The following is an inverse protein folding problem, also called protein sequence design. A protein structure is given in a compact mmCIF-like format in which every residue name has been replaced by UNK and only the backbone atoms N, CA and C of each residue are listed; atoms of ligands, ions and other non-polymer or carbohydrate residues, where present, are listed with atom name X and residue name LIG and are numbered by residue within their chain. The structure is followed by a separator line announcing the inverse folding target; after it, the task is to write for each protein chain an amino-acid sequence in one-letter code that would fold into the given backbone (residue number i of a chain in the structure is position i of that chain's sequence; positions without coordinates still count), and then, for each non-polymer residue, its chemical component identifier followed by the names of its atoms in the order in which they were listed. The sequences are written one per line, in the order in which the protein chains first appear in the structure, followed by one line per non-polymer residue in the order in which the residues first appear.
data_IF_351381154291
#
_entry.id   IF_351381154291
#
_cell.length_a   1.000
_cell.length_b   1.000
_cell.length_c   1.000
_cell.angle_alpha   90.00
_cell.angle_beta   90.00
_cell.angle_gamma   90.00
#
_symmetry.space_group_name_H-M   'P 1'
#
loop_
_entity.id
_entity.type
_entity.pdbx_description
1 polymer ?
#
# COMPACT_ATOMS: atom_id res chain seq x y z
N UNK A 1 16.68 -20.96 29.37
CA UNK A 1 16.33 -20.18 30.31
C UNK A 1 15.01 -19.05 29.31
N UNK A 2 13.74 -19.29 29.88
CA UNK A 2 12.44 -18.83 28.71
C UNK A 2 12.62 -17.39 29.58
N UNK A 3 13.10 -16.57 29.17
CA UNK A 3 12.77 -14.92 29.34
C UNK A 3 11.29 -14.59 29.83
N UNK A 4 10.24 -14.68 30.85
CA UNK A 4 9.14 -14.53 30.66
C UNK A 4 8.78 -13.08 30.57
N UNK A 5 7.86 -12.86 29.15
CA UNK A 5 6.46 -11.41 28.71
C UNK A 5 6.39 -10.97 30.32
N UNK A 6 6.69 -9.70 30.89
CA UNK A 6 6.16 -9.92 32.08
C UNK A 6 5.51 -8.74 32.70
N UNK A 7 4.74 -8.25 31.98
CA UNK A 7 3.58 -7.49 31.32
C UNK A 7 3.22 -7.96 30.48
N UNK A 8 1.56 -8.20 30.68
CA UNK A 8 0.15 -8.42 30.02
C UNK A 8 0.29 -7.94 28.72
N UNK A 9 0.10 -8.54 27.51
CA UNK A 9 0.31 -8.99 25.92
C UNK A 9 -0.63 -7.52 26.02
N UNK A 10 -1.68 -7.73 26.07
CA UNK A 10 -2.70 -7.13 25.93
C UNK A 10 -2.89 -5.44 26.25
N UNK A 11 -2.45 -5.23 27.34
CA UNK A 11 -1.75 -4.24 28.04
C UNK A 11 -0.95 -3.32 26.97
N UNK A 12 0.34 -3.91 26.81
CA UNK A 12 1.52 -3.83 25.69
C UNK A 12 1.25 -3.55 24.64
N UNK A 13 -0.01 -3.84 23.78
CA UNK A 13 -0.49 -3.79 22.72
C UNK A 13 -1.23 -2.96 22.40
N UNK A 14 -1.84 -2.07 23.19
CA UNK A 14 -2.83 -1.23 23.31
C UNK A 14 -2.35 0.46 23.91
N UNK A 15 -1.42 0.41 25.14
CA UNK A 15 -0.14 1.37 25.06
C UNK A 15 0.33 1.59 23.77
N UNK A 16 1.19 0.55 22.79
CA UNK A 16 1.69 0.89 21.49
C UNK A 16 0.77 1.28 20.70
N UNK A 17 -0.23 1.09 20.51
CA UNK A 17 -1.37 1.11 19.52
C UNK A 17 -1.81 2.65 19.91
N UNK A 18 -2.20 2.82 21.17
CA UNK A 18 -2.34 4.65 21.67
C UNK A 18 -1.38 5.40 21.24
N UNK A 19 -0.09 5.25 21.66
CA UNK A 19 1.04 5.42 21.12
C UNK A 19 1.56 5.97 19.70
N UNK A 20 1.28 5.39 19.12
CA UNK A 20 1.06 5.45 17.47
C UNK A 20 0.03 6.43 16.88
N UNK A 21 -0.89 6.00 17.35
CA UNK A 21 -2.52 6.71 17.00
C UNK A 21 -1.85 8.17 17.38
N UNK A 22 -0.72 8.51 18.15
CA UNK A 22 -0.58 10.10 18.58
C UNK A 22 0.88 10.45 18.17
N UNK A 23 1.43 9.36 16.94
CA UNK A 23 2.29 9.42 15.94
C UNK A 23 3.71 9.71 16.55
N UNK A 24 3.94 9.22 17.88
CA UNK A 24 5.02 9.03 18.88
C UNK A 24 6.24 7.82 17.88
N UNK A 25 7.49 8.34 18.13
CA UNK A 25 8.49 7.25 17.34
C UNK A 25 8.66 6.17 17.92
N UNK A 26 8.96 4.77 17.18
CA UNK A 26 9.08 3.96 17.72
C UNK A 26 10.34 3.80 18.78
N UNK A 27 11.27 4.36 18.59
CA UNK A 27 12.18 5.02 19.29
C UNK A 27 11.71 5.21 21.01
N UNK A 28 11.08 6.37 21.26
CA UNK A 28 10.36 6.40 22.27
C UNK A 28 9.49 5.85 22.45
N UNK A 29 8.54 4.93 21.66
CA UNK A 29 7.42 3.88 22.24
C UNK A 29 8.39 2.61 23.01
N UNK A 30 9.72 2.39 22.43
CA UNK A 30 10.46 1.48 23.09
C UNK A 30 10.80 2.02 24.33
N UNK A 31 11.23 3.03 24.86
CA UNK A 31 12.03 3.63 25.79
C UNK A 31 10.60 3.44 27.14
N UNK A 32 9.31 4.26 26.84
CA UNK A 32 7.94 3.97 27.26
C UNK A 32 8.14 2.52 27.35
N UNK A 33 7.73 1.88 26.98
CA UNK A 33 7.90 0.01 27.25
C UNK A 33 8.94 -0.46 28.16
N UNK A 34 9.55 0.03 27.81
CA UNK A 34 11.03 -0.54 28.67
C UNK A 34 11.28 0.28 30.16
N UNK A 35 10.96 1.50 30.24
CA UNK A 35 10.19 2.09 31.48
C UNK A 35 9.15 1.03 32.32
N UNK A 36 7.81 0.82 31.91
CA UNK A 36 6.89 0.32 32.40
C UNK A 36 7.84 -1.02 32.77
N UNK A 37 8.28 -2.09 31.83
CA UNK A 37 8.16 -3.06 32.10
C UNK A 37 9.62 -2.98 33.69
N UNK A 38 10.84 -2.19 33.18
CA UNK A 38 11.83 -1.86 34.64
C UNK A 38 11.00 -1.80 35.91
N UNK A 39 9.78 -0.82 35.62
CA UNK A 39 9.55 -0.49 37.25
C UNK A 39 8.56 -1.58 37.57
N UNK A 40 8.00 -2.33 36.64
CA UNK A 40 6.95 -3.62 37.39
C UNK A 40 8.16 -4.64 37.76
N UNK A 41 9.00 -4.88 37.21
CA UNK A 41 10.23 -5.66 37.66
C UNK A 41 10.84 -5.41 38.87
N UNK A 42 11.03 -4.43 39.29
CA UNK A 42 11.44 -3.63 40.61
C UNK A 42 10.52 -3.44 41.55
N UNK A 43 8.94 -3.06 41.27
CA UNK A 43 7.90 -2.79 42.28
C UNK A 43 6.98 -4.03 42.28
N UNK A 44 7.66 -5.59 41.85
CA UNK A 44 6.62 -6.24 41.48
C UNK A 44 4.67 -6.13 41.27
N UNK A 45 4.69 -5.17 40.71
CA UNK A 45 3.11 -4.49 40.47
C UNK A 45 2.95 -4.55 39.21
N UNK A 46 1.74 -4.91 39.04
CA UNK A 46 1.27 -4.75 37.53
C UNK A 46 0.67 -3.50 36.72
N UNK A 47 0.96 -3.46 35.37
CA UNK A 47 0.93 -2.72 35.16
C UNK A 47 -0.35 -1.33 34.89
N UNK A 48 -1.47 -1.82 35.46
CA UNK A 48 -2.65 -1.26 35.42
C UNK A 48 -2.51 -0.86 37.40
N UNK A 49 -1.84 -1.42 37.78
CA UNK A 49 -1.90 -1.40 39.40
C UNK A 49 -1.07 0.02 39.32
N UNK A 50 0.05 -0.10 38.68
CA UNK A 50 1.08 0.85 38.71
C UNK A 50 1.12 2.24 37.69
N UNK A 51 0.33 2.03 36.76
CA UNK A 51 0.27 2.96 35.82
C UNK A 51 -1.25 3.59 35.06
N UNK A 52 -2.15 2.60 35.62
CA UNK A 52 -4.03 2.60 35.51
C UNK A 52 -3.76 2.04 33.63
N UNK A 53 -4.73 2.26 32.90
CA UNK A 53 -4.77 1.40 30.93
C UNK A 53 -4.78 2.27 30.77
N UNK A 54 -4.21 1.26 29.94
CA UNK A 54 -2.81 1.62 28.87
C UNK A 54 -2.98 3.01 28.32
N UNK A 55 -3.99 3.33 27.22
CA UNK A 55 -4.59 4.48 26.94
C UNK A 55 -4.20 5.68 27.63
N UNK A 56 -4.60 5.49 28.72
CA UNK A 56 -4.97 6.73 29.94
C UNK A 56 -3.73 6.72 30.67
N UNK A 57 -2.47 6.04 30.62
CA UNK A 57 -1.46 5.96 30.80
C UNK A 57 -0.37 6.76 29.45
N UNK A 58 -0.46 6.43 28.37
CA UNK A 58 -0.61 6.88 26.82
C UNK A 58 -0.39 8.17 26.95
N UNK A 59 -1.98 8.87 27.23
CA UNK A 59 -2.67 10.12 27.16
C UNK A 59 -1.54 11.08 28.27
N UNK A 60 -0.95 10.19 29.68
CA UNK A 60 -0.39 11.21 30.06
C UNK A 60 1.26 11.23 29.82
N UNK A 61 1.31 10.40 29.16
CA UNK A 61 3.31 10.62 28.64
C UNK A 61 3.34 12.15 27.74
N UNK A 62 4.00 12.92 28.13
CA UNK A 62 4.32 14.27 27.55
C UNK A 62 5.71 14.13 26.59
N UNK A 63 5.29 12.52 25.77
CA UNK A 63 6.52 12.16 24.59
C UNK A 63 6.49 13.37 23.48
N UNK A 64 7.19 13.98 23.12
CA UNK A 64 7.44 14.79 21.89
C UNK A 64 6.48 14.04 20.81
N UNK A 65 5.48 14.41 20.26
CA UNK A 65 4.20 14.31 19.33
C UNK A 65 5.09 15.11 18.22
N UNK A 66 5.62 14.59 16.72
CA UNK A 66 6.01 15.06 15.92
C UNK A 66 7.77 15.32 15.88
N UNK A 67 8.00 14.66 15.46
CA UNK A 67 10.20 14.57 15.06
C UNK A 67 9.74 15.33 13.46
N UNK A 68 10.55 16.09 13.03
CA UNK A 68 10.60 16.47 12.04
C UNK A 68 10.98 15.48 10.61
N UNK A 69 11.63 14.43 10.84
CA UNK A 69 11.32 12.90 10.33
C UNK A 69 9.98 13.30 9.82
N UNK A 70 9.99 12.86 8.58
CA UNK A 70 8.66 12.91 7.91
C UNK A 70 8.11 11.59 8.71
N UNK A 71 7.60 11.32 9.80
CA UNK A 71 7.15 9.69 9.64
C UNK A 71 5.63 10.18 8.94
N UNK A 72 5.05 9.51 7.80
CA UNK A 72 3.95 9.26 7.56
C UNK A 72 2.75 9.10 8.37
N UNK A 73 2.26 9.94 9.22
CA UNK A 73 1.39 9.43 9.94
C UNK A 73 -0.28 8.61 8.88
N UNK A 74 -0.77 8.31 9.42
CA UNK A 74 -1.64 7.12 9.00
C UNK A 74 -2.33 7.47 7.49
N UNK A 75 -2.54 9.24 7.31
CA UNK A 75 -2.85 9.60 5.80
C UNK A 75 -1.73 9.30 5.27
N UNK A 76 -1.87 7.97 3.85
CA UNK A 76 -1.18 7.99 2.91
C UNK A 76 -1.00 9.32 2.19
N UNK A 77 0.20 9.73 2.10
CA UNK A 77 0.29 11.19 1.53
C UNK A 77 -0.25 10.90 -0.13
N UNK A 78 -0.80 12.44 -0.51
CA UNK A 78 -1.35 12.27 -1.84
C UNK A 78 -0.45 12.22 -3.07
N UNK A 79 0.95 12.20 -3.26
CA UNK A 79 1.90 11.37 -4.00
C UNK A 79 2.12 9.98 -3.54
N UNK A 80 2.18 9.32 -2.49
CA UNK A 80 1.70 7.76 -2.02
C UNK A 80 0.72 7.32 -3.21
N UNK A 81 -0.68 8.08 -3.12
CA UNK A 81 -1.66 7.92 -3.41
C UNK A 81 -2.24 7.76 -5.19
N UNK A 82 -1.34 9.06 -5.41
CA UNK A 82 -1.05 9.34 -6.79
C UNK A 82 0.25 8.31 -7.44
N UNK A 83 0.98 7.86 -6.79
CA UNK A 83 1.76 6.75 -7.20
C UNK A 83 1.19 5.62 -7.06
N UNK A 84 0.49 4.73 -6.88
CA UNK A 84 -0.12 3.50 -6.25
C UNK A 84 -1.31 3.51 -7.41
N UNK A 85 -1.80 4.91 -7.90
CA UNK A 85 -2.65 4.90 -8.87
C UNK A 85 -2.03 5.16 -10.17
N UNK A 86 -1.68 5.28 -10.40
CA UNK A 86 -0.57 5.73 -11.64
C UNK A 86 -0.06 4.19 -12.16
N UNK A 87 0.12 3.49 -10.88
CA UNK A 87 0.60 2.18 -10.36
C UNK A 87 -0.28 1.40 -11.57
N UNK A 88 -1.86 1.27 -10.79
CA UNK A 88 -2.71 0.48 -11.02
C UNK A 88 -3.20 1.04 -12.48
N UNK A 89 -3.37 1.93 -13.26
CA UNK A 89 -3.40 2.44 -14.81
C UNK A 89 -1.88 2.00 -15.38
N UNK A 90 -0.72 1.73 -15.06
CA UNK A 90 0.21 1.58 -16.08
C UNK A 90 -0.28 -0.50 -15.77
N UNK A 91 -0.40 -0.93 -14.91
CA UNK A 91 -0.61 -2.90 -15.03
C UNK A 91 -1.88 -2.68 -15.83
N UNK A 92 -3.04 -2.02 -16.25
CA UNK A 92 -4.23 -2.10 -17.00
C UNK A 92 -3.41 -2.18 -18.40
N UNK A 93 -2.73 -1.00 -18.90
CA UNK A 93 -2.27 -0.47 -20.18
C UNK A 93 -1.14 -1.77 -20.82
N UNK A 94 -0.45 -1.65 -19.50
CA UNK A 94 0.61 -2.85 -20.40
C UNK A 94 -0.03 -4.01 -20.05
N UNK A 95 -0.82 -4.46 -19.22
CA UNK A 95 -1.68 -5.60 -20.34
C UNK A 95 -2.40 -5.91 -21.51
N UNK A 96 -3.05 -4.73 -21.49
CA UNK A 96 -3.62 -4.58 -23.29
C UNK A 96 -2.42 -4.40 -23.97
N UNK A 97 -1.60 -3.42 -23.89
CA UNK A 97 -0.50 -3.00 -24.92
C UNK A 97 0.31 -4.30 -25.23
N UNK A 98 0.66 -5.60 -24.32
CA UNK A 98 1.14 -6.16 -24.75
C UNK A 98 1.08 -7.66 -25.40
N UNK A 99 -0.86 -7.61 -25.34
CA UNK A 99 -1.16 -8.46 -26.34
C UNK A 99 -1.25 -8.00 -28.04
N UNK A 100 -1.53 -6.82 -28.07
CA UNK A 100 -1.18 -6.06 -29.38
C UNK A 100 -0.10 -6.29 -29.66
N UNK A 101 1.37 -5.93 -29.24
CA UNK A 101 3.02 -5.69 -29.15
C UNK A 101 3.00 -7.47 -29.89
N UNK A 102 2.71 -8.37 -28.89
CA UNK A 102 3.07 -9.69 -29.16
C UNK A 102 2.24 -10.07 -30.94
N UNK A 103 1.27 -9.56 -31.07
CA UNK A 103 0.69 -9.62 -32.09
C UNK A 103 1.21 -8.97 -33.76
N UNK A 104 2.14 -7.94 -33.26
CA UNK A 104 3.03 -6.86 -34.17
C UNK A 104 1.86 -5.84 -34.76
N UNK A 105 0.53 -5.81 -34.06
CA UNK A 105 -0.61 -4.85 -34.23
C UNK A 105 -0.63 -3.92 -33.49
N UNK A 106 -0.84 -2.30 -34.25
CA UNK A 106 -0.85 -1.31 -33.68
C UNK A 106 -2.11 -1.09 -32.47
N UNK A 107 -1.62 -0.39 -31.15
CA UNK A 107 -2.72 -0.39 -30.60
C UNK A 107 -3.70 0.64 -31.34
N UNK A 108 -4.75 0.35 -31.12
CA UNK A 108 -5.91 1.24 -31.76
C UNK A 108 -6.86 2.12 -30.46
N UNK A 109 -6.00 3.34 -30.23
CA UNK A 109 -6.95 4.13 -29.16
C UNK A 109 -8.52 4.67 -30.07
N UNK A 110 -9.09 4.25 -29.52
CA UNK A 110 -10.60 5.38 -29.91
C UNK A 110 -11.22 5.80 -28.64
N UNK A 111 -12.06 6.62 -28.85
CA UNK A 111 -12.90 7.29 -28.15
C UNK A 111 -13.10 6.73 -26.61
N UNK A 112 -13.43 5.44 -26.75
CA UNK A 112 -13.64 4.45 -25.73
C UNK A 112 -12.28 4.41 -24.58
N UNK A 113 -11.21 4.54 -25.20
CA UNK A 113 -9.78 4.06 -24.43
C UNK A 113 -9.53 4.98 -23.19
N UNK A 114 -10.36 6.67 -24.24
CA UNK A 114 -9.95 8.23 -23.68
C UNK A 114 -11.26 8.01 -22.53
N UNK A 115 -12.59 7.37 -22.76
CA UNK A 115 -13.47 7.93 -21.76
C UNK A 115 -12.75 6.76 -20.22
N UNK A 116 -12.41 5.29 -20.80
CA UNK A 116 -11.83 4.61 -19.86
C UNK A 116 -11.08 5.01 -19.19
N UNK A 117 -10.30 5.91 -19.60
CA UNK A 117 -8.99 6.69 -18.84
C UNK A 117 -9.29 7.31 -17.77
N UNK A 118 -10.08 8.51 -18.68
CA UNK A 118 -10.88 9.77 -17.91
C UNK A 118 -11.90 9.19 -16.80
N UNK A 119 -12.69 7.84 -16.80
CA UNK A 119 -13.60 7.56 -15.62
C UNK A 119 -12.52 6.93 -14.61
N UNK A 120 -11.13 6.40 -14.64
CA UNK A 120 -10.25 5.83 -13.75
C UNK A 120 -9.50 6.82 -13.24
N UNK A 121 -9.05 8.31 -14.05
CA UNK A 121 -8.85 9.11 -13.24
C UNK A 121 -9.54 9.70 -12.35
N UNK A 122 -10.97 9.94 -12.61
CA UNK A 122 -12.03 10.67 -11.99
C UNK A 122 -12.63 9.85 -10.37
N UNK A 123 -12.46 8.35 -10.81
CA UNK A 123 -12.62 7.34 -9.85
C UNK A 123 -11.26 7.48 -9.04
N UNK A 124 -9.92 8.06 -9.28
CA UNK A 124 -9.23 8.04 -8.72
C UNK A 124 -9.43 9.18 -7.71
N UNK A 125 -9.72 10.30 -8.53
CA UNK A 125 -9.67 11.91 -7.95
C UNK A 125 -10.57 11.57 -6.39
N UNK A 126 -11.96 11.26 -6.74
CA UNK A 126 -13.59 10.73 -5.86
C UNK A 126 -12.33 10.18 -4.63
N UNK A 127 -11.44 8.32 -5.11
CA UNK A 127 -10.93 8.02 -3.56
C UNK A 127 -9.73 8.31 -3.36
N UNK A 128 -9.28 9.54 -3.87
CA UNK A 128 -8.35 10.44 -2.98
C UNK A 128 -9.15 11.38 -2.04
N UNK A 129 -9.81 12.25 -2.49
CA UNK A 129 -10.40 13.30 -1.88
C UNK A 129 -11.10 12.29 -0.38
N UNK A 130 -11.99 10.93 -1.13
CA UNK A 130 -12.26 10.77 0.29
C UNK A 130 -12.00 9.63 1.26
N UNK A 131 -10.47 9.46 1.00
CA UNK A 131 -9.88 8.54 1.12
C UNK A 131 -10.09 8.04 2.99
N UNK A 132 -10.06 9.05 3.89
CA UNK A 132 -10.01 8.89 5.08
C UNK A 132 -11.72 8.27 5.42
N UNK A 133 -12.91 8.35 4.65
CA UNK A 133 -14.12 7.61 4.86
C UNK A 133 -13.85 6.55 4.53
N UNK A 134 -13.01 6.50 3.25
CA UNK A 134 -13.05 5.08 2.82
C UNK A 134 -12.05 4.00 3.06
N UNK A 135 -11.14 4.61 3.90
CA UNK A 135 -10.46 3.60 5.06
C UNK A 135 -11.36 3.22 6.00
N UNK A 136 -12.02 4.18 6.15
CA UNK A 136 -12.72 4.31 7.91
C UNK A 136 -14.06 3.39 7.55
N UNK A 137 -14.72 2.82 6.69
CA UNK A 137 -15.76 2.52 5.57
C UNK A 137 -15.05 0.76 5.63
N UNK A 138 -13.91 0.73 4.76
CA UNK A 138 -13.32 -0.50 4.60
C UNK A 138 -12.85 -0.87 5.74
N UNK A 139 -12.13 -0.59 6.89
CA UNK A 139 -12.09 -1.16 7.50
C UNK A 139 -13.32 -1.75 8.94
N UNK A 140 -14.53 -1.25 8.86
CA UNK A 140 -15.44 -1.22 9.62
C UNK A 140 -16.25 -2.56 9.12
N UNK A 141 -16.45 -1.92 7.37
CA UNK A 141 -17.39 -3.16 6.31
C UNK A 141 -16.58 -4.24 5.47
N UNK A 142 -15.38 -4.95 6.16
CA UNK A 142 -14.28 -5.61 5.16
C UNK A 142 -15.34 -6.01 4.22
N UNK A 143 -16.39 -7.18 4.18
CA UNK A 143 -16.90 -7.59 3.32
C UNK A 143 -17.37 -6.67 1.90
N UNK A 144 -18.45 -5.84 2.25
CA UNK A 144 -18.61 -4.97 0.99
C UNK A 144 -17.83 -4.05 0.63
N UNK A 145 -16.49 -3.92 1.12
CA UNK A 145 -15.39 -2.99 0.65
C UNK A 145 -14.73 -3.71 -0.66
N UNK A 146 -14.53 -5.44 -0.10
CA UNK A 146 -14.15 -6.58 -1.16
C UNK A 146 -15.10 -6.48 -2.46
N UNK A 147 -16.94 -6.21 -2.10
CA UNK A 147 -17.64 -6.91 -3.09
C UNK A 147 -17.43 -5.36 -3.69
N UNK A 148 -17.66 -4.00 -2.90
CA UNK A 148 -17.20 -2.65 -3.97
C UNK A 148 -16.57 -2.82 -4.97
N UNK A 149 -14.74 -2.97 -4.36
CA UNK A 149 -13.66 -2.87 -5.34
C UNK A 149 -14.10 -4.14 -5.94
N UNK A 150 -14.34 -5.37 -6.51
CA UNK A 150 -14.55 -6.26 -7.20
C UNK A 150 -15.65 -6.04 -8.09
N UNK A 151 -17.09 -5.26 -8.00
CA UNK A 151 -17.84 -4.35 -8.72
C UNK A 151 -17.34 -3.31 -9.66
N UNK A 152 -16.10 -2.28 -9.08
CA UNK A 152 -15.86 -1.54 -9.80
C UNK A 152 -14.64 -2.01 -10.81
N UNK A 153 -14.07 -3.06 -10.41
CA UNK A 153 -13.03 -3.70 -11.38
C UNK A 153 -14.06 -4.62 -12.84
N UNK A 154 -14.86 -5.19 -12.55
CA UNK A 154 -16.13 -5.40 -13.15
C UNK A 154 -16.59 -4.50 -14.16
N UNK A 155 -17.06 -3.39 -13.28
CA UNK A 155 -17.78 -2.06 -14.12
C UNK A 155 -16.71 -1.99 -15.40
N UNK A 156 -15.34 -1.33 -14.94
CA UNK A 156 -14.19 -1.03 -15.95
C UNK A 156 -14.30 -1.89 -16.69
N UNK A 157 -13.97 -2.90 -16.84
CA UNK A 157 -13.89 -4.36 -17.88
C UNK A 157 -15.56 -4.10 -18.64
N UNK A 158 -16.18 -4.26 -18.37
CA UNK A 158 -17.68 -3.90 -18.58
C UNK A 158 -18.06 -2.99 -19.37
N UNK A 159 -17.42 -1.61 -19.24
CA UNK A 159 -16.99 -0.29 -19.80
C UNK A 159 -15.99 -0.17 -20.86
N UNK A 160 -15.27 -0.83 -20.56
CA UNK A 160 -14.18 -0.99 -21.85
C UNK A 160 -14.78 -1.91 -23.10
N UNK A 161 -15.16 -2.92 -22.96
CA UNK A 161 -16.16 -3.80 -23.39
C UNK A 161 -17.08 -3.12 -24.70
N UNK A 162 -18.14 -2.55 -23.48
CA UNK A 162 -19.35 -2.06 -23.99
C UNK A 162 -18.76 -0.22 -24.52
N UNK A 163 -17.73 0.28 -24.26
CA UNK A 163 -17.14 1.39 -25.16
C UNK A 163 -16.30 0.87 -26.62
N UNK A 164 -15.89 -0.23 -26.42
CA UNK A 164 -15.28 -0.76 -27.74
C UNK A 164 -16.36 -1.49 -29.10
N UNK A 165 -17.28 -1.61 -28.40
CA UNK A 165 -19.06 -1.52 -29.35
C UNK A 165 -19.23 -0.37 -29.67
N UNK A 166 -19.45 0.40 -29.23
CA UNK A 166 -20.68 1.41 -29.12
C UNK A 166 -19.96 2.67 -30.32
N UNK A 167 -18.63 3.03 -29.86
CA UNK A 167 -17.53 4.05 -30.36
C UNK A 167 -16.41 2.66 -31.47
N UNK A 168 -16.80 2.54 -32.60
CA UNK A 168 -15.97 2.26 -33.59
C UNK A 168 -14.78 3.17 -34.60
N UNK A 169 -15.01 4.01 -33.80
CA UNK A 169 -14.00 4.95 -34.37
C UNK A 169 -12.75 4.85 -33.77
N UNK A 170 -11.63 4.86 -34.68
CA UNK A 170 -10.18 4.96 -34.00
C UNK A 170 -9.82 5.77 -34.54
N UNK A 171 -9.35 6.83 -33.65
CA UNK A 171 -8.67 8.02 -33.87
C UNK A 171 -7.57 8.40 -33.42
N UNK A 172 -6.99 7.16 -33.22
CA UNK A 172 -5.14 7.45 -33.48
C UNK A 172 -5.10 6.07 -33.29
N UNK A 173 -4.06 5.52 -33.75
CA UNK A 173 -3.05 4.04 -34.12
C UNK A 173 -2.06 4.66 -33.42
N UNK A 174 -1.08 3.92 -32.03
CA UNK A 174 0.26 4.21 -31.60
C UNK A 174 0.84 3.02 -31.43
N UNK A 175 1.98 2.67 -32.15
CA UNK A 175 2.89 1.70 -31.84
C UNK A 175 2.61 0.50 -30.45
N UNK A 176 2.68 -0.62 -30.66
CA UNK A 176 2.45 -1.30 -29.10
C UNK A 176 3.67 -1.11 -28.06
N UNK A 177 4.58 -1.23 -29.15
CA UNK A 177 6.15 -1.22 -28.39
C UNK A 177 5.95 0.10 -27.50
N UNK A 178 6.69 1.69 -28.07
CA UNK A 178 6.61 2.51 -27.05
C UNK A 178 5.19 3.06 -26.08
N UNK A 179 4.43 2.22 -26.18
CA UNK A 179 3.21 2.18 -25.25
C UNK A 179 3.26 1.01 -24.10
N UNK A 180 4.09 0.21 -24.61
CA UNK A 180 4.41 -0.60 -23.78
C UNK A 180 5.60 -0.66 -22.85
N UNK A 181 6.42 0.13 -23.39
CA UNK A 181 7.67 0.43 -22.90
C UNK A 181 7.39 1.74 -21.61
N UNK A 182 6.62 2.58 -22.39
CA UNK A 182 6.29 3.37 -21.16
C UNK A 182 5.59 2.88 -20.01
N UNK A 183 4.47 2.29 -20.32
CA UNK A 183 3.59 1.51 -18.83
C UNK A 183 4.54 0.69 -18.24
N UNK A 184 5.61 -0.16 -18.67
CA UNK A 184 6.01 -0.75 -18.20
C UNK A 184 7.52 0.06 -17.28
N UNK A 185 7.93 1.58 -17.90
CA UNK A 185 8.97 1.88 -16.80
C UNK A 185 8.21 2.38 -15.70
N UNK A 186 6.74 3.25 -15.77
CA UNK A 186 5.42 3.81 -14.98
C UNK A 186 5.75 2.58 -14.17
N UNK A 187 5.85 1.37 -13.98
CA UNK A 187 5.87 0.93 -12.89
C UNK A 187 7.02 0.42 -12.39
N UNK A 188 8.11 0.20 -13.14
CA UNK A 188 9.52 -0.50 -12.52
C UNK A 188 10.42 1.10 -12.19
N UNK A 189 10.41 2.33 -12.29
CA UNK A 189 11.02 3.39 -12.17
C UNK A 189 10.48 3.55 -11.09
N UNK A 190 9.49 3.83 -10.56
CA UNK A 190 8.80 4.17 -9.17
C UNK A 190 9.47 3.13 -8.09
N UNK A 191 9.56 2.38 -8.44
CA UNK A 191 9.86 0.64 -7.40
C UNK A 191 11.85 0.89 -7.79
N UNK A 192 12.69 0.93 -8.57
CA UNK A 192 13.51 1.39 -8.44
C UNK A 192 14.77 2.39 -8.10
N UNK A 193 13.46 3.46 -8.12
CA UNK A 193 13.70 5.02 -7.51
C UNK A 193 13.67 4.74 -5.87
N UNK A 194 12.57 4.61 -5.17
CA UNK A 194 12.01 4.01 -4.17
C UNK A 194 13.74 3.07 -3.50
N UNK A 195 13.84 2.35 -4.17
CA UNK A 195 14.68 1.13 -3.64
C UNK A 195 16.02 1.82 -3.57
N UNK A 196 16.60 2.83 -4.75
CA UNK A 196 18.02 3.75 -5.02
C UNK A 196 18.16 4.58 -3.55
N UNK A 197 16.95 5.28 -3.50
CA UNK A 197 16.46 6.61 -2.74
C UNK A 197 17.22 6.22 -1.25
N UNK A 198 16.83 4.91 -0.68
CA UNK A 198 16.88 4.11 0.05
C UNK A 198 15.76 4.37 1.41
N UNK A 199 14.65 5.41 0.40
CA UNK A 199 13.11 5.66 1.04
C UNK A 199 12.75 4.43 1.55
N UNK A 200 13.15 2.81 1.67
CA UNK A 200 12.51 2.56 2.08
C UNK A 200 13.33 1.69 3.87
N UNK A 201 14.11 2.46 4.27
CA UNK A 201 15.06 2.06 5.27
C UNK A 201 14.52 3.32 6.56
N UNK A 202 13.45 4.24 6.52
CA UNK A 202 13.34 5.50 7.21
C UNK A 202 11.48 4.81 7.54
N UNK A 203 11.34 3.26 7.98
CA UNK A 203 10.18 2.36 8.24
C UNK A 203 10.86 2.60 9.97
N UNK A 204 10.01 3.46 10.46
CA UNK A 204 10.10 3.70 12.28
C UNK A 204 9.15 2.32 12.62
N UNK A 205 10.58 1.37 12.93
CA UNK A 205 10.33 -0.10 13.45
C UNK A 205 10.01 -0.12 14.82
N UNK A 206 8.97 -0.60 15.21
CA UNK A 206 8.91 -0.88 16.92
C UNK A 206 9.64 -2.50 16.95
N UNK A 207 10.56 -2.46 17.36
CA UNK A 207 11.65 -3.75 17.68
C UNK A 207 10.87 -3.72 19.06
N UNK A 208 9.93 -5.10 19.67
CA UNK A 208 9.77 -5.54 20.94
C UNK A 208 10.91 -5.48 21.87
N UNK A 209 10.78 -5.61 22.93
CA UNK A 209 11.87 -4.93 23.98
C UNK A 209 13.02 -6.49 24.42
N UNK A 210 12.90 -7.19 23.06
CA UNK A 210 13.98 -8.67 22.80
C UNK A 210 14.00 -8.93 21.47
N UNK A 211 13.63 -7.88 20.87
CA UNK A 211 13.49 -8.77 19.18
C UNK A 211 15.12 -7.82 18.88
N UNK A 212 16.36 -8.35 18.35
CA UNK A 212 17.51 -7.63 17.85
C UNK A 212 16.80 -6.79 16.82
N UNK A 213 17.62 -5.67 16.89
CA UNK A 213 17.01 -4.63 15.95
C UNK A 213 17.45 -4.65 15.00
N UNK A 214 18.41 -5.08 14.49
CA UNK A 214 18.96 -6.00 13.15
C UNK A 214 18.33 -6.69 12.44
N UNK A 215 17.25 -7.31 13.31
CA UNK A 215 17.01 -8.50 12.55
C UNK A 215 15.39 -8.12 12.16
N UNK A 216 14.41 -7.01 13.20
CA UNK A 216 13.25 -6.14 13.01
C UNK A 216 13.76 -5.51 11.84
N UNK A 217 14.45 -5.17 11.53
CA UNK A 217 14.45 -3.88 10.58
C UNK A 217 15.15 -4.72 9.08
N UNK A 218 16.05 -6.17 9.59
CA UNK A 218 15.38 -6.86 7.53
C UNK A 218 14.68 -7.32 7.62
N UNK A 219 13.63 -7.66 8.80
CA UNK A 219 11.94 -8.19 7.96
C UNK A 219 11.39 -7.41 7.78
N UNK A 220 11.13 -5.62 7.92
CA UNK A 220 10.48 -5.06 8.01
C UNK A 220 11.13 -3.95 6.75
N UNK A 221 12.65 -4.03 6.25
CA UNK A 221 12.96 -4.23 4.72
C UNK A 221 12.72 -5.20 3.91
N UNK A 222 12.73 -6.46 3.94
CA UNK A 222 11.94 -7.16 3.15
C UNK A 222 10.84 -7.08 2.89
N UNK A 223 9.69 -6.87 3.89
CA UNK A 223 8.84 -6.70 4.21
C UNK A 223 8.18 -5.36 3.06
N UNK A 224 8.79 -3.99 3.24
CA UNK A 224 8.36 -3.24 2.47
C UNK A 224 9.27 -2.94 0.90
N UNK A 225 10.33 -3.87 0.68
CA UNK A 225 10.76 -4.36 -0.78
C UNK A 225 9.84 -4.76 -1.20
N UNK A 226 8.80 -6.00 -0.67
CA UNK A 226 8.21 -6.70 -1.30
C UNK A 226 6.87 -6.23 -1.93
N UNK A 227 6.20 -5.41 -0.62
CA UNK A 227 5.25 -4.49 -1.37
C UNK A 227 5.35 -3.41 -2.17
N UNK A 228 6.90 -2.68 -2.58
CA UNK A 228 7.09 -2.13 -3.61
C UNK A 228 7.62 -2.85 -4.48
N UNK A 229 7.49 -3.78 -4.82
CA UNK A 229 7.66 -5.16 -6.17
C UNK A 229 6.53 -5.57 -6.37
N UNK A 230 5.33 -5.40 -5.43
CA UNK A 230 4.18 -6.09 -5.51
C UNK A 230 3.30 -5.57 -6.89
N UNK A 231 3.43 -4.34 -7.02
CA UNK A 231 2.39 -3.95 -8.55
C UNK A 231 3.66 -4.45 -9.65
N UNK A 232 4.48 -3.87 -9.73
CA UNK A 232 5.57 -4.65 -10.73
C UNK A 232 5.36 -6.01 -10.72
N UNK A 233 5.29 -7.08 -10.03
CA UNK A 233 5.33 -8.29 -10.04
C UNK A 233 3.72 -8.67 -10.51
N UNK A 234 2.71 -7.98 -9.77
CA UNK A 234 1.40 -7.94 -10.74
C UNK A 234 1.11 -7.99 -12.33
N UNK A 235 1.51 -6.75 -12.57
CA UNK A 235 1.76 -6.34 -14.03
C UNK A 235 2.76 -7.57 -15.15
N UNK A 236 3.75 -8.06 -14.58
CA UNK A 236 4.25 -9.49 -14.86
C UNK A 236 3.40 -10.06 -15.07
N UNK A 237 2.65 -10.64 -13.86
CA UNK A 237 1.66 -11.67 -14.22
C UNK A 237 0.57 -11.59 -14.93
N UNK A 238 0.36 -10.31 -14.98
CA UNK A 238 -0.46 -9.87 -16.20
C UNK A 238 -0.54 -10.05 -17.68
N UNK A 239 1.25 -9.70 -17.37
CA UNK A 239 1.39 -9.89 -19.21
C UNK A 239 1.45 -11.52 -19.30
N UNK A 240 1.83 -12.10 -18.34
CA UNK A 240 2.48 -13.52 -18.85
C UNK A 240 0.92 -14.45 -18.85
N UNK A 241 -0.37 -13.76 -17.86
CA UNK A 241 -1.70 -14.62 -18.28
C UNK A 241 -1.82 -14.12 -19.50
N UNK A 242 -2.25 -12.76 -20.13
CA UNK A 242 -2.52 -12.44 -21.24
C UNK A 242 -1.76 -13.04 -22.20
N UNK A 243 -0.51 -13.38 -21.97
CA UNK A 243 0.58 -13.37 -23.55
C UNK A 243 -0.42 -15.54 -23.65
N UNK A 244 0.03 -15.67 -22.32
CA UNK A 244 -0.58 -17.19 -22.41
C UNK A 244 -2.01 -17.64 -22.56
N UNK A 245 -3.23 -16.87 -22.48
CA UNK A 245 -4.11 -17.14 -23.01
C UNK A 245 -4.65 -16.48 -24.60
N UNK A 246 -3.64 -15.83 -25.21
CA UNK A 246 -3.50 -15.33 -26.41
C UNK A 246 -2.47 -17.00 -27.24
N UNK A 247 -1.75 -17.30 -26.75
CA UNK A 247 -1.62 -18.67 -27.32
C UNK A 247 -2.49 -19.85 -26.98
N UNK A 248 -3.52 -20.36 -26.22
CA UNK A 248 -4.46 -20.65 -26.03
C UNK A 248 -5.89 -20.24 -26.71
N UNK A 249 -6.11 -18.93 -27.25
CA UNK A 249 -7.20 -18.99 -28.10
C UNK A 249 -6.36 -18.12 -29.02
N UNK A 250 -6.00 -19.01 -30.33
CA UNK A 250 -5.90 -18.76 -31.35
C UNK A 250 -6.64 -17.85 -32.22
N UNK A 251 -7.29 -16.78 -32.31
CA UNK A 251 -8.24 -16.15 -33.17
C UNK A 251 -8.34 -15.66 -35.17
#
# INVERSE_FOLDING_TARGET
MTTTQRIPRAWRDELVLALRERDVSGADIGDALAHVESFCADSGQGPDEAFGPAREHAASLRLPSGSPTPTPGPLLSRATLLRYAVGMVAVAVVGMSAASWARAEPVRLGAAHLAVTVVALACLGLLVRHLTTFVRWCTTRRWLAWIVMQAGAWAAIGLGLLSAHLLPGVGVTVPAAPLTAVAAAALVVPALVAQLRGTLDDADVLAAPLEDPATVGRRSRRANTLLTWALPLCGAVSVGVTLGLNRLIPG
#
